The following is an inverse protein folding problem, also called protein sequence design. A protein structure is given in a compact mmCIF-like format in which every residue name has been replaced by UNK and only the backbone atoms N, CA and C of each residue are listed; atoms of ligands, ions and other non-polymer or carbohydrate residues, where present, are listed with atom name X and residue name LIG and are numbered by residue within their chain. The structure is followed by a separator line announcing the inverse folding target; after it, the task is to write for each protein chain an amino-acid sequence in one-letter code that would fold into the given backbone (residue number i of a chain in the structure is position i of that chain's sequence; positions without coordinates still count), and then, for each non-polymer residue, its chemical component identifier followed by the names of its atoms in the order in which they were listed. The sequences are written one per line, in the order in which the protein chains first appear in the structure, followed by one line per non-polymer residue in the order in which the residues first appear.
data_IF_471032578533
#
_entry.id   IF_471032578533
#
_cell.length_a   1.000
_cell.length_b   1.000
_cell.length_c   1.000
_cell.angle_alpha   90.00
_cell.angle_beta   90.00
_cell.angle_gamma   90.00
#
_symmetry.space_group_name_H-M   'P 1'
#
loop_
_entity.id
_entity.type
_entity.pdbx_description
1 polymer ?
#
# COMPACT_ATOMS: atom_id res chain seq x y z
N UNK A 1 14.16 -21.97 -22.39
CA UNK A 1 11.99 -22.88 -22.79
C UNK A 1 12.66 -24.15 -22.76
N UNK A 2 13.42 -25.16 -22.09
CA UNK A 2 13.50 -25.76 -22.01
C UNK A 2 11.82 -27.02 -21.19
N UNK A 3 12.17 -28.12 -22.12
CA UNK A 3 11.04 -29.29 -22.60
C UNK A 3 10.52 -30.17 -21.29
N UNK A 4 9.32 -29.15 -21.02
CA UNK A 4 8.50 -30.25 -20.01
C UNK A 4 7.08 -31.41 -20.44
N UNK A 5 7.86 -31.39 -21.78
CA UNK A 5 7.02 -32.62 -22.35
C UNK A 5 7.49 -34.42 -22.29
N UNK A 6 8.76 -34.34 -21.63
CA UNK A 6 9.14 -36.03 -21.95
C UNK A 6 9.18 -36.48 -20.07
N UNK A 7 7.66 -36.64 -19.98
CA UNK A 7 7.93 -37.40 -18.95
C UNK A 7 6.28 -38.05 -18.71
N UNK A 8 5.63 -38.55 -19.41
CA UNK A 8 4.32 -38.24 -19.96
C UNK A 8 4.16 -39.85 -20.21
N UNK A 9 5.13 -41.25 -19.81
CA UNK A 9 5.22 -42.43 -20.47
C UNK A 9 5.87 -42.73 -18.70
N UNK A 10 5.30 -43.38 -17.64
CA UNK A 10 5.33 -44.11 -17.03
C UNK A 10 3.68 -44.59 -16.35
N UNK A 11 3.07 -45.68 -16.58
CA UNK A 11 1.98 -45.71 -15.92
C UNK A 11 1.73 -45.69 -14.39
N UNK A 12 2.58 -45.08 -13.75
CA UNK A 12 2.01 -44.90 -11.94
C UNK A 12 1.94 -43.47 -12.56
N UNK A 13 0.24 -42.73 -12.06
CA UNK A 13 -0.01 -41.72 -11.86
C UNK A 13 0.60 -40.93 -10.44
N UNK A 14 1.38 -39.79 -10.81
CA UNK A 14 2.21 -39.40 -9.35
C UNK A 14 0.62 -38.53 -8.48
N UNK A 15 0.05 -39.08 -7.53
CA UNK A 15 -1.04 -38.83 -6.91
C UNK A 15 -0.78 -37.50 -5.97
N UNK A 16 -1.09 -36.42 -5.67
CA UNK A 16 -0.46 -35.33 -5.33
C UNK A 16 -1.59 -35.21 -4.13
N UNK A 17 -1.72 -34.85 -2.89
CA UNK A 17 -2.22 -34.05 -1.96
C UNK A 17 -3.00 -32.89 -2.02
N UNK A 18 -3.80 -32.58 -1.85
CA UNK A 18 -4.18 -30.81 -1.85
C UNK A 18 -3.14 -30.19 -1.01
N UNK A 19 -2.46 -30.29 -0.24
CA UNK A 19 -1.18 -29.35 0.80
C UNK A 19 -0.05 -30.03 -0.30
N UNK A 20 0.15 -30.50 -1.17
CA UNK A 20 1.12 -30.74 -2.05
C UNK A 20 0.88 -29.57 -3.66
N UNK A 21 -0.24 -29.59 -3.64
CA UNK A 21 -0.50 -28.74 -4.82
C UNK A 21 -0.47 -27.54 -4.63
N UNK A 22 -0.80 -27.05 -3.13
CA UNK A 22 -1.06 -25.78 -2.86
C UNK A 22 0.06 -25.10 -2.45
N UNK A 23 1.02 -26.15 -1.60
CA UNK A 23 3.03 -25.92 -1.09
C UNK A 23 3.83 -25.77 -2.54
N UNK A 24 3.56 -26.75 -3.54
CA UNK A 24 3.65 -26.45 -5.00
C UNK A 24 3.84 -24.96 -5.60
N UNK A 25 2.63 -24.78 -5.86
CA UNK A 25 1.79 -23.60 -6.08
C UNK A 25 2.64 -22.31 -5.31
N UNK A 26 2.34 -22.15 -4.19
CA UNK A 26 3.41 -21.22 -3.04
C UNK A 26 5.06 -21.05 -3.50
N UNK A 27 5.50 -22.20 -3.60
CA UNK A 27 7.05 -22.21 -4.13
C UNK A 27 7.57 -21.14 -5.46
N UNK A 28 6.48 -21.66 -6.78
CA UNK A 28 6.65 -21.06 -7.61
C UNK A 28 6.17 -19.62 -7.47
N UNK A 29 5.07 -19.27 -6.95
CA UNK A 29 4.95 -17.67 -6.74
C UNK A 29 6.13 -17.03 -5.38
N UNK A 30 6.75 -17.78 -4.99
CA UNK A 30 8.20 -17.29 -4.22
C UNK A 30 9.18 -17.07 -5.14
N UNK A 31 9.10 -17.69 -6.52
CA UNK A 31 10.40 -17.59 -7.25
C UNK A 31 9.98 -16.26 -8.13
N UNK A 32 9.12 -15.66 -8.02
CA UNK A 32 8.41 -14.10 -8.51
C UNK A 32 9.15 -13.13 -7.37
N UNK A 33 9.58 -12.38 -7.93
CA UNK A 33 10.53 -11.43 -7.02
C UNK A 33 9.50 -10.07 -7.01
N UNK A 34 9.74 -9.39 -5.21
CA UNK A 34 9.15 -8.89 -5.31
C UNK A 34 8.55 -7.93 -6.57
N UNK A 35 7.51 -7.20 -6.40
CA UNK A 35 6.53 -6.44 -7.09
C UNK A 35 5.84 -5.05 -6.86
N UNK A 36 5.80 -4.25 -7.26
CA UNK A 36 5.14 -2.95 -7.38
C UNK A 36 3.25 -3.24 -8.27
N UNK A 37 2.21 -3.10 -6.98
CA UNK A 37 1.34 -2.73 -7.63
C UNK A 37 0.41 -1.73 -7.10
N UNK A 38 -0.47 -1.09 -8.06
CA UNK A 38 -1.24 -0.26 -7.86
C UNK A 38 -2.83 -0.66 -7.80
N UNK A 39 -3.40 -0.05 -6.59
CA UNK A 39 -5.11 -0.22 -7.27
C UNK A 39 -5.81 0.16 -5.95
N UNK A 40 -7.18 0.17 -6.13
CA UNK A 40 -8.12 1.21 -4.71
C UNK A 40 -8.48 -0.02 -3.59
N UNK A 41 -8.40 0.35 -2.29
CA UNK A 41 -8.08 -0.14 -1.34
C UNK A 41 -9.89 -0.86 -1.09
N UNK A 42 -10.24 -1.64 -0.64
CA UNK A 42 -11.53 -2.39 -0.42
C UNK A 42 -11.44 -3.49 0.56
N UNK A 43 -12.19 -3.50 1.84
CA UNK A 43 -12.52 -4.47 2.47
C UNK A 43 -11.18 -4.32 3.71
N UNK A 44 -10.99 -3.18 3.67
CA UNK A 44 -9.69 -2.94 4.85
C UNK A 44 -10.04 -3.31 6.39
N UNK A 45 -9.50 -3.94 7.23
CA UNK A 45 -9.59 -4.36 8.25
C UNK A 45 -8.06 -4.51 9.41
N UNK A 46 -8.03 -4.08 10.03
CA UNK A 46 -7.25 -3.99 11.61
C UNK A 46 -7.33 -4.95 12.09
N UNK A 47 -6.59 -6.22 12.73
CA UNK A 47 -6.86 -7.21 13.70
C UNK A 47 -6.01 -6.56 14.72
N UNK A 48 -6.93 -7.64 16.06
CA UNK A 48 -6.07 -7.12 17.88
C UNK A 48 -4.15 -7.44 17.25
N UNK A 49 -4.46 -8.23 16.29
CA UNK A 49 -2.99 -8.95 16.39
C UNK A 49 -2.00 -8.24 15.87
N UNK A 50 -2.68 -6.99 15.65
CA UNK A 50 -1.78 -5.74 14.77
C UNK A 50 -1.52 -6.19 13.38
N UNK A 51 -1.71 -7.21 12.43
CA UNK A 51 -1.92 -7.35 11.30
C UNK A 51 -2.82 -6.68 10.34
N UNK A 52 -2.87 -6.27 9.17
CA UNK A 52 -4.12 -5.60 8.20
C UNK A 52 -4.19 -6.52 6.93
N UNK A 53 -5.72 -6.95 7.02
CA UNK A 53 -5.62 -7.55 5.78
C UNK A 53 -6.78 -6.58 5.12
N UNK A 54 -6.64 -6.49 3.77
CA UNK A 54 -7.26 -6.18 2.88
C UNK A 54 -7.40 -6.32 1.54
N UNK A 55 -8.24 -6.20 0.85
CA UNK A 55 -7.77 -6.28 -0.78
C UNK A 55 -7.22 -4.86 -1.30
N UNK A 56 -6.91 -4.84 -2.67
CA UNK A 56 -6.87 -3.91 -4.29
C UNK A 56 -7.35 -4.70 -4.81
N UNK A 57 -8.45 -3.45 -5.80
CA UNK A 57 -8.91 -3.56 -7.04
C UNK A 57 -8.47 -3.14 -7.75
N UNK A 58 -8.92 -3.11 -9.36
CA UNK A 58 -8.84 -2.30 -10.43
C UNK A 58 -9.93 -2.28 -11.23
N UNK A 59 -10.18 -2.23 -12.35
CA UNK A 59 -11.90 -2.30 -13.16
C UNK A 59 -11.93 -3.71 -13.47
N UNK A 60 -11.00 -4.23 -13.66
CA UNK A 60 -11.23 -6.12 -13.71
C UNK A 60 -11.01 -7.08 -12.78
N UNK A 61 -9.97 -6.97 -11.71
CA UNK A 61 -9.25 -7.86 -10.99
C UNK A 61 -9.68 -7.43 -9.54
N UNK A 62 -9.69 -8.04 -8.68
CA UNK A 62 -8.92 -8.01 -7.42
C UNK A 62 -7.92 -9.24 -6.38
N UNK A 63 -7.05 -8.36 -5.51
CA UNK A 63 -6.47 -9.17 -4.85
C UNK A 63 -5.71 -9.07 -3.21
N UNK A 64 -6.44 -10.03 -2.73
CA UNK A 64 -6.02 -9.80 -1.60
C UNK A 64 -4.59 -9.45 -0.96
N UNK A 65 -4.45 -8.69 -0.04
CA UNK A 65 -3.50 -8.34 0.91
C UNK A 65 -3.37 -8.84 2.27
N UNK A 66 -2.42 -9.28 2.33
CA UNK A 66 -1.99 -9.11 3.98
C UNK A 66 -0.48 -8.02 4.11
N UNK A 67 -0.57 -7.04 5.14
CA UNK A 67 0.69 -6.31 5.92
C UNK A 67 0.66 -7.00 7.18
N UNK A 68 1.86 -7.31 7.87
CA UNK A 68 2.23 -7.64 8.90
C UNK A 68 2.40 -6.37 9.53
N UNK A 69 2.11 -6.67 10.99
CA UNK A 69 2.49 -5.55 12.42
C UNK A 69 3.63 -5.34 12.21
N UNK A 70 4.77 -5.77 11.84
CA UNK A 70 6.59 -5.28 11.73
C UNK A 70 6.56 -4.30 10.59
N UNK A 71 5.80 -4.64 9.35
CA UNK A 71 5.57 -3.89 7.91
C UNK A 71 4.94 -2.80 7.85
N UNK A 72 3.74 -2.84 9.10
CA UNK A 72 2.23 -1.59 8.96
C UNK A 72 2.60 -0.32 9.81
N UNK A 73 3.78 -1.02 11.26
CA UNK A 73 4.20 0.17 12.22
C UNK A 73 5.05 1.29 11.26
N UNK A 74 5.07 1.12 9.67
CA UNK A 74 6.13 2.15 8.84
C UNK A 74 4.97 3.24 8.27
N UNK A 75 3.82 2.82 8.15
CA UNK A 75 2.82 3.29 7.51
C UNK A 75 2.40 4.39 8.40
N UNK A 76 2.82 5.92 8.26
CA UNK A 76 2.25 6.91 8.80
C UNK A 76 1.00 6.90 9.03
N UNK A 77 -0.30 6.73 7.96
CA UNK A 77 -1.45 6.85 8.24
C UNK A 77 -1.88 5.43 7.94
N UNK A 78 -2.99 5.25 8.14
CA UNK A 78 -4.04 4.14 8.21
C UNK A 78 -4.74 4.67 6.93
N UNK A 79 -4.62 3.85 6.12
CA UNK A 79 -5.73 4.04 4.41
C UNK A 79 -7.01 3.10 4.63
N UNK A 80 -8.08 4.27 4.15
CA UNK A 80 -9.24 4.25 3.85
C UNK A 80 -9.73 3.56 3.03
N UNK A 81 -11.03 3.22 3.38
CA UNK A 81 -11.61 2.56 1.90
C UNK A 81 -11.89 3.57 0.81
N UNK A 82 -10.97 2.94 -0.27
CA UNK A 82 -11.34 3.89 -2.10
C UNK A 82 -10.12 4.67 -2.01
N UNK A 83 -9.16 4.34 -1.07
CA UNK A 83 -7.69 5.04 -1.43
C UNK A 83 -7.34 4.52 -2.40
N UNK A 84 -6.23 5.21 -3.76
CA UNK A 84 -5.31 4.78 -4.46
C UNK A 84 -4.35 4.20 -3.70
N UNK A 85 -3.64 2.86 -4.18
CA UNK A 85 -2.90 2.41 -3.17
C UNK A 85 -1.38 1.97 -4.26
N UNK A 86 -0.21 2.42 -3.97
CA UNK A 86 0.86 1.85 -4.31
C UNK A 86 1.38 0.74 -3.10
N UNK A 87 2.01 -0.37 -3.54
CA UNK A 87 2.06 -1.84 -2.67
C UNK A 87 3.27 -2.10 -3.09
N UNK A 88 3.85 -2.32 -2.64
CA UNK A 88 5.30 -3.53 -2.84
C UNK A 88 5.46 -4.85 -1.87
N UNK A 89 5.35 -6.03 -2.68
CA UNK A 89 5.40 -7.04 -1.88
C UNK A 89 5.81 -8.16 -2.61
N UNK A 90 5.32 -9.44 -1.98
CA UNK A 90 5.59 -10.98 -2.97
C UNK A 90 3.88 -11.45 -2.98
N UNK A 91 3.96 -12.57 -3.77
CA UNK A 91 3.21 -13.26 -4.25
C UNK A 91 3.14 -14.34 -3.46
N UNK A 92 2.14 -14.87 -2.51
CA UNK A 92 2.17 -16.73 -2.11
C UNK A 92 0.98 -16.79 -2.03
N UNK A 93 0.82 -18.43 -1.57
CA UNK A 93 -0.52 -19.10 -1.53
C UNK A 93 -0.90 -19.05 0.46
N UNK A 94 -2.20 -18.82 0.45
CA UNK A 94 -2.57 -18.68 1.82
C UNK A 94 -2.87 -20.37 1.69
N UNK A 95 -1.77 -21.50 2.11
CA UNK A 95 -1.81 -22.98 1.85
C UNK A 95 -3.14 -23.29 2.29
N UNK A 96 -4.19 -23.02 3.45
CA UNK A 96 -4.94 -23.42 4.28
C UNK A 96 -6.23 -23.64 3.21
N UNK A 97 -6.20 -22.71 2.33
CA UNK A 97 -7.63 -22.39 1.57
C UNK A 97 -7.49 -22.56 -0.13
N UNK A 98 -5.74 -21.96 -0.43
CA UNK A 98 -5.51 -22.58 -1.52
C UNK A 98 -5.18 -20.61 -2.52
N UNK A 99 -5.94 -20.16 -1.23
CA UNK A 99 -5.74 -18.40 -2.54
C UNK A 99 -4.38 -18.05 -2.54
N UNK A 100 -4.33 -17.22 -3.48
CA UNK A 100 -3.04 -16.67 -3.07
C UNK A 100 -3.63 -14.98 -3.13
N UNK A 101 -2.43 -14.91 -2.65
CA UNK A 101 -2.63 -13.48 -2.00
C UNK A 101 -1.35 -12.42 -1.83
N UNK A 102 -1.16 -11.37 -1.62
CA UNK A 102 0.25 -11.10 -1.74
C UNK A 102 0.44 -10.14 -0.27
N UNK A 103 1.81 -10.30 -0.37
CA UNK A 103 1.81 -9.84 1.28
C UNK A 103 2.94 -8.65 0.95
N UNK A 104 2.48 -7.63 1.31
CA UNK A 104 3.13 -6.10 1.77
C UNK A 104 3.95 -5.92 2.60
N UNK A 105 5.19 -5.44 2.16
CA UNK A 105 6.06 -4.76 2.90
C UNK A 105 6.73 -3.50 2.98
N UNK A 106 5.98 -2.51 1.81
CA UNK A 106 5.51 -1.16 1.71
C UNK A 106 4.27 -0.76 1.09
N UNK A 107 3.88 0.63 1.58
CA UNK A 107 2.54 1.18 1.24
C UNK A 107 2.80 2.49 1.32
N UNK A 108 2.13 3.09 -0.09
CA UNK A 108 1.82 4.10 0.16
C UNK A 108 0.77 4.75 -0.90
N UNK A 109 0.78 6.13 -0.15
CA UNK A 109 -0.89 6.56 -1.42
C UNK A 109 -0.93 6.97 -2.57
N UNK A 110 -1.11 6.58 -3.87
CA UNK A 110 -0.63 7.37 -5.06
C UNK A 110 -1.11 9.04 -4.78
N UNK A 111 -0.01 9.22 -5.75
CA UNK A 111 0.05 10.79 -5.56
C UNK A 111 0.57 11.67 -4.69
N UNK A 112 1.19 11.03 -3.84
CA UNK A 112 1.19 11.84 -2.48
C UNK A 112 2.87 12.44 -2.81
N UNK A 113 3.71 11.44 -3.56
CA UNK A 113 4.74 12.25 -3.76
C UNK A 113 4.93 13.54 -4.61
N UNK A 114 3.99 13.56 -5.71
CA UNK A 114 3.17 14.77 -6.42
C UNK A 114 2.64 15.84 -5.35
N UNK A 115 1.98 15.35 -4.67
CA UNK A 115 1.71 16.62 -3.57
C UNK A 115 2.43 17.14 -2.85
N UNK A 116 3.28 16.19 -2.51
CA UNK A 116 4.15 16.64 -1.56
C UNK A 116 5.07 17.80 -2.22
N UNK A 117 5.75 17.17 -3.59
CA UNK A 117 6.38 18.32 -4.28
C UNK A 117 5.77 20.15 -4.18
N UNK A 118 4.43 19.44 -4.75
CA UNK A 118 3.91 20.50 -5.16
C UNK A 118 3.70 21.60 -3.60
N UNK A 119 3.24 20.56 -2.58
CA UNK A 119 3.49 21.38 -1.23
C UNK A 119 4.61 22.30 -1.18
N UNK A 120 5.92 21.53 -1.40
CA UNK A 120 7.03 22.30 -0.97
C UNK A 120 7.09 23.35 -1.88
N UNK A 121 6.97 23.08 -2.93
CA UNK A 121 7.05 24.24 -4.39
C UNK A 121 6.23 25.69 -3.51
N UNK A 122 5.10 25.44 -3.33
CA UNK A 122 4.23 26.07 -2.64
C UNK A 122 4.70 26.72 -1.47
N UNK A 123 5.41 26.08 0.03
CA UNK A 123 6.00 26.34 0.82
C UNK A 123 7.08 27.37 0.18
N UNK A 124 8.11 26.87 -0.47
CA UNK A 124 9.14 27.99 -0.44
C UNK A 124 8.69 29.08 -1.78
N UNK A 125 7.60 28.88 -2.35
CA UNK A 125 6.81 30.52 -3.00
C UNK A 125 6.90 31.43 -1.72
N UNK A 126 5.84 30.66 -0.69
CA UNK A 126 5.44 31.87 0.32
C UNK A 126 6.46 32.46 0.96
N UNK A 127 7.42 31.42 1.33
CA UNK A 127 8.68 31.63 2.13
C UNK A 127 9.24 32.93 1.36
N UNK A 128 9.34 32.99 -0.34
CA UNK A 128 9.99 33.37 -0.50
C UNK A 128 9.52 35.16 -0.91
N UNK A 129 8.12 35.14 -0.67
CA UNK A 129 7.05 36.13 -0.68
C UNK A 129 7.00 36.74 0.91
N UNK A 130 7.90 36.18 1.86
CA UNK A 130 8.10 36.74 3.03
C UNK A 130 6.45 36.46 4.05
N UNK A 131 5.64 35.83 3.34
CA UNK A 131 4.21 35.39 3.97
C UNK A 131 4.49 34.62 5.32
N UNK A 132 5.95 33.79 5.74
CA UNK A 132 6.25 33.00 7.07
C UNK A 132 7.13 34.03 8.12
N UNK A 133 7.12 35.35 7.92
CA UNK A 133 8.17 36.44 8.43
C UNK A 133 7.54 36.71 9.36
N UNK A 134 7.62 36.72 10.86
CA UNK A 134 6.62 37.27 12.20
C UNK A 134 6.33 38.77 11.82
N UNK A 135 5.33 39.57 11.19
CA UNK A 135 5.10 40.70 11.22
C UNK A 135 5.15 41.38 12.92
N UNK A 136 6.63 41.85 12.94
CA UNK A 136 6.93 42.51 13.78
C UNK A 136 5.97 43.39 14.85
N UNK A 137 5.41 42.99 16.09
CA UNK A 137 4.17 43.51 16.48
C UNK A 137 4.34 45.23 16.79
N UNK A 138 5.28 46.01 16.16
CA UNK A 138 5.32 47.07 16.23
C UNK A 138 4.87 48.41 15.21
N UNK A 139 3.85 47.40 14.16
CA UNK A 139 3.07 47.92 13.25
C UNK A 139 1.74 47.74 13.98
N UNK A 140 1.15 47.23 15.08
CA UNK A 140 0.01 47.76 15.34
C UNK A 140 -0.36 48.70 15.83
N UNK A 141 -1.61 49.59 15.68
CA UNK A 141 -1.57 50.68 16.15
C UNK A 141 -1.99 50.05 17.98
N UNK A 142 -1.24 51.02 18.79
CA UNK A 142 -1.41 50.68 20.47
C UNK A 142 -2.88 50.53 20.54
N UNK A 143 -3.60 51.27 19.97
CA UNK A 143 -5.51 50.91 20.42
C UNK A 143 -6.15 50.46 18.74
N UNK A 144 -6.48 49.29 19.21
CA UNK A 144 -8.04 48.26 17.94
C UNK A 144 -9.41 48.77 18.32
N UNK A 145 -9.79 49.74 17.59
CA UNK A 145 -11.05 50.51 17.66
C UNK A 145 -11.84 49.47 17.61
N UNK A 146 -11.79 49.34 16.37
CA UNK A 146 -12.60 47.89 15.85
C UNK A 146 -12.41 46.53 15.91
N UNK A 147 -13.10 45.36 16.40
CA UNK A 147 -12.55 44.00 16.04
C UNK A 147 -13.50 43.19 14.98
N UNK A 148 -13.36 42.59 13.82
CA UNK A 148 -14.12 41.96 13.44
C UNK A 148 -13.88 40.14 14.02
N UNK A 149 -15.14 39.56 14.44
CA UNK A 149 -15.04 38.56 14.27
C UNK A 149 -16.15 37.60 13.32
N UNK A 150 -15.13 36.60 12.17
CA UNK A 150 -15.81 36.20 11.29
C UNK A 150 -15.95 34.58 11.38
N UNK A 151 -17.32 34.15 11.71
CA UNK A 151 -17.88 32.50 12.16
C UNK A 151 -18.22 32.06 10.91
#
# INVERSE_FOLDING_TARGET
MEDYTENLNSNSRDILSVSEVNQTADDFLRDIPPLWVSGEISGFKAYPSGHWYFSIKDSEAVLRCVMFKGDNNKVLNEPKEGDQLILFGKLSVYKRTGSYQMTVRQMELAGFGELMRKFELLKNKLNSEGLFEIKNSEQLPEINNKIAIIT
#
